data_IF_207242525753
#
_entry.id   IF_207242525753
#
_cell.length_a   1.000
_cell.length_b   1.000
_cell.length_c   1.000
_cell.angle_alpha   90.00
_cell.angle_beta   90.00
_cell.angle_gamma   90.00
#
_symmetry.space_group_name_H-M   'P 1'
#
loop_
_entity.id
_entity.type
_entity.pdbx_description
1 polymer ?
#
# COMPACT_ATOMS: atom_id res chain seq x y z
N UNK A 1 23.97 -19.69 -52.35
CA UNK A 1 23.50 -18.11 -51.88
C UNK A 1 22.22 -18.57 -50.66
N UNK A 2 21.49 -19.59 -50.73
CA UNK A 2 20.64 -20.27 -49.79
C UNK A 2 21.53 -20.65 -48.41
N UNK A 3 22.93 -20.91 -48.18
CA UNK A 3 23.19 -21.53 -47.00
C UNK A 3 23.53 -20.21 -46.09
N UNK A 4 23.82 -19.09 -46.52
CA UNK A 4 24.10 -17.76 -46.15
C UNK A 4 22.78 -17.24 -45.54
N UNK A 5 21.64 -17.58 -45.86
CA UNK A 5 20.12 -16.82 -45.63
C UNK A 5 19.33 -17.60 -44.42
N UNK A 6 19.67 -19.31 -44.68
CA UNK A 6 19.43 -19.79 -43.41
C UNK A 6 20.40 -19.63 -42.29
N UNK A 7 21.73 -19.72 -42.38
CA UNK A 7 22.12 -18.97 -41.35
C UNK A 7 21.87 -17.44 -40.14
N UNK A 8 21.43 -16.81 -41.64
CA UNK A 8 21.11 -15.38 -41.33
C UNK A 8 19.83 -15.27 -40.14
N UNK A 9 19.02 -16.71 -40.57
CA UNK A 9 17.89 -16.52 -40.15
C UNK A 9 17.69 -17.32 -38.75
N UNK A 10 18.61 -18.49 -38.87
CA UNK A 10 18.82 -19.62 -37.16
C UNK A 10 19.75 -17.86 -36.54
N UNK A 11 20.63 -17.16 -36.56
CA UNK A 11 20.88 -15.94 -35.59
C UNK A 11 19.94 -15.20 -35.33
N UNK A 12 18.47 -14.82 -35.93
CA UNK A 12 17.87 -14.17 -35.69
C UNK A 12 17.03 -14.78 -34.81
N UNK A 13 16.66 -16.15 -34.90
CA UNK A 13 15.95 -17.21 -34.09
C UNK A 13 16.44 -17.26 -32.72
N UNK A 14 17.80 -16.93 -33.13
CA UNK A 14 18.50 -17.68 -31.13
C UNK A 14 18.07 -15.93 -30.60
N UNK A 15 18.37 -14.73 -31.10
CA UNK A 15 18.05 -13.25 -30.67
C UNK A 15 16.57 -13.60 -30.23
N UNK A 16 15.60 -14.13 -30.38
CA UNK A 16 13.98 -14.28 -29.73
C UNK A 16 13.99 -14.48 -28.71
N UNK A 17 15.15 -15.81 -28.11
CA UNK A 17 15.00 -16.22 -26.62
C UNK A 17 15.43 -15.35 -25.74
N UNK A 18 16.14 -14.42 -26.46
CA UNK A 18 16.29 -13.44 -25.19
C UNK A 18 14.82 -13.29 -24.22
N UNK A 19 14.22 -13.90 -23.80
CA UNK A 19 13.26 -13.88 -23.02
C UNK A 19 13.95 -13.72 -21.29
N UNK A 20 14.27 -12.73 -20.89
CA UNK A 20 14.76 -12.08 -19.33
C UNK A 20 13.87 -12.05 -18.34
N UNK A 21 14.11 -14.01 -17.92
CA UNK A 21 13.64 -14.28 -16.57
C UNK A 21 14.04 -13.53 -15.38
N UNK A 22 13.72 -12.14 -15.42
CA UNK A 22 14.25 -11.73 -14.42
C UNK A 22 13.37 -11.13 -13.52
N UNK A 23 13.57 -10.99 -12.48
CA UNK A 23 12.92 -9.99 -11.26
C UNK A 23 11.67 -10.30 -10.90
N UNK A 24 11.30 -11.70 -10.57
CA UNK A 24 10.04 -11.98 -9.56
C UNK A 24 10.61 -11.86 -8.24
N UNK A 25 11.85 -12.56 -7.78
CA UNK A 25 12.02 -12.55 -6.52
C UNK A 25 12.36 -11.09 -5.54
N UNK A 26 12.90 -10.45 -6.28
CA UNK A 26 13.47 -9.34 -6.15
C UNK A 26 12.49 -8.54 -5.87
N UNK A 27 11.21 -8.16 -6.63
CA UNK A 27 10.00 -7.57 -6.25
C UNK A 27 9.34 -7.84 -5.18
N UNK A 28 9.07 -9.40 -5.02
CA UNK A 28 8.85 -10.15 -3.81
C UNK A 28 9.11 -9.66 -2.44
N UNK A 29 10.53 -9.76 -2.48
CA UNK A 29 11.51 -9.03 -1.05
C UNK A 29 11.26 -7.93 -0.94
N UNK A 30 10.78 -6.89 -1.65
CA UNK A 30 10.89 -5.59 -1.66
C UNK A 30 9.25 -5.16 -1.03
N UNK A 31 8.40 -5.86 -1.55
CA UNK A 31 7.17 -6.20 -1.17
C UNK A 31 7.18 -6.32 0.35
N UNK A 32 7.53 -7.58 0.97
CA UNK A 32 7.77 -7.92 1.73
C UNK A 32 8.32 -7.35 2.84
N UNK A 33 9.27 -6.57 2.46
CA UNK A 33 9.76 -5.66 3.64
C UNK A 33 9.16 -4.21 3.78
N UNK A 34 8.74 -3.82 2.40
CA UNK A 34 7.71 -3.05 3.16
C UNK A 34 6.34 -2.81 3.68
N UNK A 35 5.61 -4.15 3.65
CA UNK A 35 4.71 -4.71 4.33
C UNK A 35 4.94 -4.61 5.87
N UNK A 36 5.82 -5.07 6.07
CA UNK A 36 6.64 -5.22 6.99
C UNK A 36 7.26 -4.28 8.20
N UNK A 37 7.69 -3.41 7.26
CA UNK A 37 7.73 -1.59 7.53
C UNK A 37 6.61 -1.11 8.13
N UNK A 38 5.13 -1.15 7.29
CA UNK A 38 4.21 -0.20 7.18
C UNK A 38 3.84 -1.20 8.21
N UNK A 39 3.44 -2.60 8.81
CA UNK A 39 2.79 -2.84 10.04
C UNK A 39 3.64 -2.19 11.36
N UNK A 40 4.72 -2.43 11.46
CA UNK A 40 5.47 -1.97 12.81
C UNK A 40 5.07 -0.46 12.73
N UNK A 41 4.67 0.27 11.83
CA UNK A 41 4.65 1.65 11.49
C UNK A 41 3.12 2.02 11.93
N UNK A 42 2.58 1.11 11.96
CA UNK A 42 1.10 0.91 11.88
C UNK A 42 0.69 0.47 13.47
N UNK A 43 1.70 -0.45 14.32
CA UNK A 43 1.66 -0.90 15.51
C UNK A 43 2.41 0.65 16.49
N UNK A 44 3.17 1.36 15.74
CA UNK A 44 3.84 2.51 16.39
C UNK A 44 2.73 3.56 16.72
N UNK A 45 1.78 3.35 15.69
CA UNK A 45 -0.06 3.86 15.59
C UNK A 45 -0.47 3.77 16.95
N UNK A 46 -0.98 2.57 16.86
CA UNK A 46 -1.82 2.03 18.17
C UNK A 46 -1.46 1.96 19.41
N UNK A 47 -0.03 1.90 19.71
CA UNK A 47 0.72 2.76 21.14
C UNK A 47 0.63 3.82 21.11
N UNK A 48 0.83 4.83 20.25
CA UNK A 48 0.38 6.73 20.22
C UNK A 48 -1.22 6.72 20.49
N UNK A 49 -2.02 5.60 19.80
CA UNK A 49 -3.31 5.98 20.50
C UNK A 49 -3.92 5.60 21.51
N UNK A 50 -2.80 4.33 22.26
CA UNK A 50 -3.05 3.66 23.60
C UNK A 50 -3.01 5.23 24.84
N UNK A 51 -1.43 5.81 24.56
CA UNK A 51 -1.09 6.69 25.28
C UNK A 51 -2.12 8.22 25.62
N UNK A 52 -3.31 8.05 24.55
CA UNK A 52 -4.34 9.41 24.27
C UNK A 52 -3.60 10.16 23.15
N UNK A 53 -2.23 9.99 23.09
CA UNK A 53 -1.99 11.25 21.20
C UNK A 53 -2.30 10.92 20.34
N UNK A 54 -3.92 11.04 19.77
CA UNK A 54 -4.39 10.54 18.69
C UNK A 54 -3.34 11.48 17.72
N UNK A 55 -3.21 12.45 17.67
CA UNK A 55 -2.25 13.55 16.79
C UNK A 55 -1.40 12.82 16.14
N UNK A 56 -0.57 11.97 17.05
CA UNK A 56 1.06 11.24 16.76
C UNK A 56 0.31 10.43 16.15
N UNK A 57 -0.23 9.51 16.81
CA UNK A 57 -0.95 8.13 16.52
C UNK A 57 -1.67 8.49 14.53
N UNK A 58 -2.73 9.58 14.73
CA UNK A 58 -3.01 9.76 12.93
C UNK A 58 -1.93 10.00 12.33
N UNK A 59 -0.46 10.51 12.68
CA UNK A 59 0.62 10.38 11.53
C UNK A 59 0.92 9.23 11.25
N UNK A 60 1.25 8.28 12.31
CA UNK A 60 1.87 7.10 12.01
C UNK A 60 0.80 6.37 11.06
N UNK A 61 -0.36 6.23 11.33
CA UNK A 61 -1.67 5.67 10.72
C UNK A 61 -1.27 5.83 9.28
N UNK A 62 -0.90 7.52 8.82
CA UNK A 62 -0.77 8.43 7.53
C UNK A 62 0.36 7.43 7.03
N UNK A 63 1.21 7.25 7.76
CA UNK A 63 2.55 6.99 7.12
C UNK A 63 2.55 5.35 7.18
N UNK A 64 1.93 4.70 7.74
CA UNK A 64 1.62 3.25 7.15
C UNK A 64 1.23 3.03 6.47
N UNK A 65 0.20 3.78 5.79
CA UNK A 65 -1.05 3.91 4.33
C UNK A 65 0.17 4.14 3.54
N UNK A 66 0.93 5.76 3.51
CA UNK A 66 1.91 5.60 2.24
C UNK A 66 3.00 4.80 2.22
N UNK A 67 3.25 3.58 2.97
CA UNK A 67 4.33 2.45 2.84
C UNK A 67 3.89 1.53 2.17
N UNK A 68 3.26 1.39 2.50
CA UNK A 68 2.31 0.29 1.28
C UNK A 68 0.69 0.36 1.17
N UNK A 69 0.18 1.29 0.14
CA UNK A 69 -1.03 1.81 -0.12
C UNK A 69 -2.07 0.49 -0.13
N UNK A 70 -1.33 -0.22 -1.44
CA UNK A 70 -2.08 -1.93 -1.82
C UNK A 70 -2.21 -2.99 -0.62
N UNK A 71 -1.66 -2.47 0.28
CA UNK A 71 -1.78 -3.62 1.75
C UNK A 71 -3.41 -3.56 2.10
N UNK A 72 -3.85 -4.70 2.78
CA UNK A 72 -5.08 -4.50 3.06
C UNK A 72 -5.24 -4.26 4.57
N UNK A 73 -4.29 -3.52 5.18
CA UNK A 73 -3.75 -2.59 6.32
C UNK A 73 -4.04 -1.12 6.30
N UNK A 74 -3.50 -0.85 4.43
CA UNK A 74 -3.75 0.88 4.52
C UNK A 74 -5.11 1.74 4.89
N UNK A 75 -5.97 0.91 3.85
CA UNK A 75 -7.37 1.20 4.41
C UNK A 75 -7.74 1.63 5.75
N UNK A 76 -7.37 0.23 6.62
CA UNK A 76 -7.43 0.35 8.38
C UNK A 76 -6.95 1.39 8.95
N UNK A 77 -5.79 1.76 8.36
CA UNK A 77 -4.88 2.59 9.00
C UNK A 77 -5.38 3.93 9.00
N UNK A 78 -6.33 4.32 8.16
CA UNK A 78 -6.92 5.58 7.70
C UNK A 78 -8.29 5.57 8.72
N UNK A 79 -8.93 4.54 8.45
CA UNK A 79 -10.26 4.54 9.66
C UNK A 79 -9.75 4.60 10.93
N UNK A 80 -8.52 3.94 11.24
CA UNK A 80 -8.22 4.28 12.68
C UNK A 80 -7.80 5.64 13.15
N UNK A 81 -7.04 6.15 12.16
CA UNK A 81 -6.87 7.66 12.03
C UNK A 81 -7.88 8.46 12.29
N UNK A 82 -8.89 7.73 11.59
CA UNK A 82 -10.19 9.02 11.46
C UNK A 82 -11.27 8.38 12.94
N UNK A 83 -10.92 7.97 13.50
CA UNK A 83 -11.28 7.16 14.42
C UNK A 83 -10.69 7.92 15.52
N UNK A 84 -9.40 7.93 15.85
CA UNK A 84 -8.63 8.46 16.54
C UNK A 84 -9.41 10.04 16.74
N UNK A 85 -8.99 10.41 15.69
CA UNK A 85 -9.59 12.48 15.66
C UNK A 85 -11.03 11.90 16.10
N UNK A 86 -11.95 11.35 15.60
CA UNK A 86 -13.19 11.51 16.01
C UNK A 86 -13.43 11.74 17.55
N UNK A 87 -12.83 10.37 18.27
CA UNK A 87 -13.23 10.49 19.77
C UNK A 87 -12.65 11.19 20.94
N UNK A 88 -11.37 12.43 20.32
CA UNK A 88 -10.92 13.28 20.79
C UNK A 88 -11.55 14.63 20.40
N UNK A 89 -12.68 14.52 19.59
CA UNK A 89 -12.94 16.24 18.66
C UNK A 89 -12.22 16.50 17.94
N UNK A 90 -11.43 15.88 17.33
CA UNK A 90 -10.57 16.69 16.27
C UNK A 90 -11.38 16.25 14.76
N UNK A 91 -12.43 17.12 14.82
CA UNK A 91 -13.77 16.04 13.78
C UNK A 91 -13.02 16.97 11.93
N UNK A 92 -12.52 17.43 12.33
CA UNK A 92 -11.78 18.35 10.76
C UNK A 92 -10.96 17.22 10.35
N UNK A 93 -9.90 16.78 10.87
CA UNK A 93 -8.82 15.90 10.84
C UNK A 93 -9.64 14.57 10.48
N UNK A 94 -11.09 13.95 11.08
CA UNK A 94 -11.34 12.82 10.95
C UNK A 94 -12.08 12.83 8.97
N UNK A 95 -12.61 14.13 9.52
CA UNK A 95 -14.03 14.04 8.05
C UNK A 95 -12.98 14.24 7.08
N UNK A 96 -11.59 14.64 7.17
CA UNK A 96 -11.05 14.63 6.19
C UNK A 96 -10.09 13.08 5.73
N UNK A 97 -9.86 12.41 6.97
CA UNK A 97 -9.19 11.18 6.51
C UNK A 97 -10.61 10.10 6.21
N UNK A 98 -12.24 10.53 6.56
CA UNK A 98 -13.58 9.28 5.69
C UNK A 98 -13.41 10.41 4.55
N UNK A 99 -13.56 11.38 4.16
CA UNK A 99 -13.67 11.43 2.58
C UNK A 99 -12.56 10.91 1.74
N UNK A 100 -11.06 10.77 2.46
CA UNK A 100 -10.34 9.74 1.28
C UNK A 100 -10.46 8.72 1.15
N UNK A 101 -10.84 7.89 2.73
CA UNK A 101 -11.09 6.59 2.60
C UNK A 101 -12.14 6.54 1.38
N UNK A 102 -13.64 6.95 1.83
CA UNK A 102 -14.58 7.00 0.73
C UNK A 102 -13.79 6.89 -0.70
N UNK A 103 -13.29 7.71 -0.93
CA UNK A 103 -12.90 7.77 -2.45
C UNK A 103 -12.44 6.94 -2.85
N UNK A 104 -10.63 6.61 -2.45
CA UNK A 104 -9.88 5.57 -2.73
C UNK A 104 -10.00 4.35 -1.90
N UNK A 105 -10.72 3.93 -1.33
CA UNK A 105 -11.10 2.78 -0.66
C UNK A 105 -12.50 1.96 -0.94
N UNK A 106 -13.76 2.79 -2.17
CA UNK A 106 -14.75 2.99 -2.29
C UNK A 106 -15.76 1.79 -2.69
N UNK A 107 -14.53 0.22 -2.32
CA UNK A 107 -15.04 -0.80 -2.74
C UNK A 107 -14.90 -1.90 -1.28
N UNK A 108 -14.51 -1.28 -0.37
CA UNK A 108 -13.99 -1.70 1.10
C UNK A 108 -14.82 -2.52 2.04
N UNK A 109 -15.50 -3.33 2.35
CA UNK A 109 -15.99 -3.93 3.32
C UNK A 109 -16.44 -3.11 4.77
N UNK A 110 -15.51 -2.21 5.38
CA UNK A 110 -16.04 -1.20 5.92
C UNK A 110 -16.88 0.03 5.74
N UNK A 111 -16.98 0.34 4.22
CA UNK A 111 -17.51 1.43 3.42
C UNK A 111 -18.54 2.49 4.63
N UNK A 112 -19.54 1.30 4.51
CA UNK A 112 -20.66 1.39 5.66
C UNK A 112 -20.57 2.44 7.12
N UNK A 113 -18.94 1.84 7.86
CA UNK A 113 -18.50 2.21 9.29
C UNK A 113 -17.81 3.78 8.96
N UNK A 114 -17.31 3.54 7.70
CA UNK A 114 -16.53 5.29 7.15
C UNK A 114 -17.71 6.26 7.28
N UNK A 115 -18.93 6.18 6.72
CA UNK A 115 -20.14 6.72 6.82
C UNK A 115 -20.83 7.29 7.69
N UNK A 116 -20.90 5.98 8.49
CA UNK A 116 -21.41 5.89 10.27
C UNK A 116 -20.77 6.68 11.07
N UNK A 117 -19.27 6.83 10.93
CA UNK A 117 -18.15 7.60 11.52
C UNK A 117 -17.93 9.38 11.53
#
# INVERSE_FOLDING_TARGET
MFSKLNLLCFFILILLFSCSKKNNDLSVLKKDNLENQMIEVYKQGIEEFEKGDVIYAGKKFSEAELLFPQSVWAPRAVLMSAYGYFTQGYYGYAINDLERFLVKYKYHPQIDYAYYL
#
